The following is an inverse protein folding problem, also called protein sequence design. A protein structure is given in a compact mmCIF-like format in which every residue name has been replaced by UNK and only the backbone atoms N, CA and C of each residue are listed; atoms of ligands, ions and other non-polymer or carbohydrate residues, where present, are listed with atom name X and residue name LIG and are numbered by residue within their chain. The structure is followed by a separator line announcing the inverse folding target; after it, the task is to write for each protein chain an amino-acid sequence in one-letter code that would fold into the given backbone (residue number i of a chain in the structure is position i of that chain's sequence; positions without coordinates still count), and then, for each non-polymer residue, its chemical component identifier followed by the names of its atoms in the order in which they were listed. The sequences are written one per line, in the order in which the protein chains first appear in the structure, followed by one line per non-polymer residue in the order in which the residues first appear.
data_IF_466837345653
#
_entry.id   IF_466837345653
#
_cell.length_a   1.000
_cell.length_b   1.000
_cell.length_c   1.000
_cell.angle_alpha   90.00
_cell.angle_beta   90.00
_cell.angle_gamma   90.00
#
_symmetry.space_group_name_H-M   'P 1'
#
loop_
_entity.id
_entity.type
_entity.pdbx_description
1 polymer ?
#
# COMPACT_ATOMS: atom_id res chain seq x y z
N UNK A 1 -17.12 -12.95 14.91
CA UNK A 1 -17.82 -13.62 13.06
C UNK A 1 -16.55 -13.96 12.41
N UNK A 2 -16.50 -15.02 12.11
CA UNK A 2 -15.58 -15.25 11.58
C UNK A 2 -15.59 -15.37 9.78
N UNK A 3 -14.57 -14.61 9.50
CA UNK A 3 -14.15 -14.55 8.10
C UNK A 3 -14.69 -15.30 7.23
N UNK A 4 -15.96 -15.61 5.86
CA UNK A 4 -15.92 -16.42 5.29
C UNK A 4 -15.77 -16.07 4.07
N UNK A 5 -14.30 -16.54 3.45
CA UNK A 5 -13.79 -15.90 2.40
C UNK A 5 -14.70 -16.45 0.81
N UNK A 6 -15.18 -17.71 1.32
CA UNK A 6 -16.31 -18.53 0.13
C UNK A 6 -17.48 -17.51 0.11
N UNK A 7 -18.01 -16.66 0.79
CA UNK A 7 -18.95 -15.85 0.65
C UNK A 7 -18.70 -14.58 -0.33
N UNK A 8 -19.63 -14.28 -0.48
CA UNK A 8 -19.41 -12.62 -1.76
C UNK A 8 -19.36 -11.54 -0.30
N UNK A 9 -20.24 -11.59 0.61
CA UNK A 9 -20.48 -10.68 1.57
C UNK A 9 -18.76 -10.80 2.86
N UNK A 10 -18.36 -12.06 2.76
CA UNK A 10 -17.00 -11.87 3.23
C UNK A 10 -15.66 -11.50 2.68
N UNK A 11 -15.60 -11.74 1.19
CA UNK A 11 -14.88 -11.06 0.52
C UNK A 11 -14.89 -9.61 0.17
N UNK A 12 -16.32 -8.63 0.27
CA UNK A 12 -16.71 -7.61 0.52
C UNK A 12 -15.79 -7.00 1.39
N UNK A 13 -16.16 -7.41 3.27
CA UNK A 13 -15.28 -7.48 4.37
C UNK A 13 -14.00 -7.19 4.14
N UNK A 14 -13.07 -8.68 3.50
CA UNK A 14 -12.06 -8.96 3.44
C UNK A 14 -11.52 -7.52 2.56
N UNK A 15 -11.81 -7.34 1.34
CA UNK A 15 -11.83 -6.38 1.05
C UNK A 15 -11.53 -5.01 1.53
N UNK A 16 -12.39 -4.51 1.79
CA UNK A 16 -12.33 -3.46 2.91
C UNK A 16 -11.36 -3.49 3.99
N UNK A 17 -11.17 -4.27 4.75
CA UNK A 17 -10.18 -4.67 5.62
C UNK A 17 -8.71 -4.37 5.36
N UNK A 18 -8.33 -5.09 4.18
CA UNK A 18 -6.93 -5.31 3.49
C UNK A 18 -7.41 -3.83 2.98
N UNK A 19 -8.24 -3.38 2.42
CA UNK A 19 -7.86 -1.58 2.19
C UNK A 19 -7.10 -0.66 3.13
N UNK A 20 -8.17 -1.15 4.24
CA UNK A 20 -7.60 -0.08 5.75
C UNK A 20 -6.14 -0.71 6.38
N UNK A 21 -5.86 -1.84 6.24
CA UNK A 21 -4.37 -2.27 6.61
C UNK A 21 -3.52 -1.98 5.51
N UNK A 22 -3.73 -2.03 4.14
CA UNK A 22 -2.97 -1.48 2.67
C UNK A 22 -2.41 -0.08 2.88
N UNK A 23 -3.81 1.09 3.36
CA UNK A 23 -3.89 2.35 3.59
C UNK A 23 -2.94 2.80 4.66
N UNK A 24 -3.26 1.92 5.81
CA UNK A 24 -1.63 2.00 7.05
C UNK A 24 -0.35 1.94 6.38
N UNK A 25 0.17 0.74 5.93
CA UNK A 25 1.28 0.22 5.37
C UNK A 25 1.83 1.89 4.26
N UNK A 26 0.72 2.05 3.51
CA UNK A 26 1.33 2.71 2.64
C UNK A 26 1.45 4.65 3.08
N UNK A 27 0.71 4.71 3.78
CA UNK A 27 0.66 6.28 4.89
C UNK A 27 2.04 5.90 5.53
N UNK A 28 2.20 4.98 6.34
CA UNK A 28 3.94 4.52 6.96
C UNK A 28 4.66 4.76 6.45
N UNK A 29 4.96 3.79 4.67
CA UNK A 29 5.76 4.04 4.03
C UNK A 29 5.88 5.68 3.19
N UNK A 30 5.27 6.33 3.03
CA UNK A 30 4.85 7.57 2.46
C UNK A 30 5.76 8.45 3.70
N UNK A 31 5.54 8.36 5.07
CA UNK A 31 6.21 8.88 6.34
C UNK A 31 7.48 8.77 6.21
N UNK A 32 8.25 7.68 6.04
CA UNK A 32 9.62 7.20 6.42
C UNK A 32 9.92 7.83 5.15
N UNK A 33 9.52 7.97 3.92
CA UNK A 33 10.38 8.99 2.45
C UNK A 33 10.21 10.30 2.66
N UNK A 34 9.15 10.81 3.36
CA UNK A 34 9.11 12.68 3.74
C UNK A 34 10.04 12.74 4.85
N UNK A 35 9.69 11.86 6.07
CA UNK A 35 11.02 12.47 7.16
C UNK A 35 12.63 11.89 6.50
N UNK A 36 12.84 11.69 5.33
CA UNK A 36 13.78 11.68 4.59
C UNK A 36 14.50 12.18 3.48
N UNK A 37 13.50 13.23 2.87
CA UNK A 37 13.60 13.91 2.15
C UNK A 37 14.06 15.26 2.56
N UNK A 38 15.24 15.43 1.77
CA UNK A 38 15.92 16.70 1.12
C UNK A 38 15.39 17.57 0.30
N UNK A 39 14.91 19.00 0.70
CA UNK A 39 14.58 19.75 0.20
C UNK A 39 15.22 20.44 -1.25
N UNK A 40 16.49 20.93 -0.80
CA UNK A 40 18.13 21.58 -1.18
C UNK A 40 18.20 20.37 -2.28
N UNK A 41 18.27 19.23 -1.85
CA UNK A 41 18.92 17.97 -2.87
C UNK A 41 17.83 17.59 -3.73
N UNK A 42 16.42 18.01 -3.76
CA UNK A 42 15.31 16.89 -4.37
C UNK A 42 15.64 15.53 -3.95
N UNK A 43 16.07 15.44 -2.74
CA UNK A 43 16.28 13.68 -2.56
C UNK A 43 15.61 12.85 -1.42
N UNK A 44 15.27 11.87 -1.53
CA UNK A 44 15.78 10.88 -0.21
C UNK A 44 16.98 10.49 0.17
N UNK A 45 17.48 11.02 1.31
CA UNK A 45 18.50 10.85 1.79
C UNK A 45 18.57 9.26 2.46
N UNK A 46 19.60 8.54 2.19
CA UNK A 46 19.65 7.29 3.12
C UNK A 46 20.61 6.58 3.23
N UNK A 47 21.23 6.29 4.41
CA UNK A 47 22.32 5.37 4.52
C UNK A 47 21.98 3.88 4.28
N UNK A 48 22.98 3.64 3.45
CA UNK A 48 22.94 1.90 3.08
C UNK A 48 22.91 0.80 4.21
N UNK A 49 23.65 1.24 5.13
CA UNK A 49 23.70 0.97 6.21
C UNK A 49 22.18 0.77 7.34
N UNK A 50 21.62 1.60 6.91
CA UNK A 50 20.13 2.01 7.92
C UNK A 50 19.35 1.13 7.47
N UNK A 51 18.38 0.62 8.59
CA UNK A 51 17.48 -0.53 8.53
C UNK A 51 16.33 0.60 7.81
N UNK A 52 16.29 1.95 7.37
CA UNK A 52 15.22 2.91 6.79
C UNK A 52 14.89 2.23 5.87
N UNK A 53 16.21 1.58 4.97
CA UNK A 53 15.26 1.33 3.09
C UNK A 53 14.36 -0.05 3.53
N UNK A 54 14.99 -0.92 4.05
CA UNK A 54 14.30 -2.45 4.04
C UNK A 54 12.74 -1.93 5.00
N UNK A 55 12.41 -0.72 5.58
CA UNK A 55 11.20 -0.14 6.29
C UNK A 55 10.53 0.09 5.22
N UNK A 56 10.97 1.53 4.80
CA UNK A 56 10.32 2.02 3.35
C UNK A 56 9.99 0.95 2.35
N UNK A 57 10.72 -0.15 1.72
CA UNK A 57 10.72 -1.28 0.74
C UNK A 57 9.01 -1.85 1.42
N UNK A 58 9.71 -3.00 2.99
CA UNK A 58 8.81 -3.44 3.57
C UNK A 58 6.96 -2.65 3.34
N UNK A 59 7.06 -1.51 4.43
CA UNK A 59 5.79 -0.81 3.90
C UNK A 59 4.89 -0.82 2.70
N UNK A 60 5.65 -1.00 1.71
CA UNK A 60 5.55 -0.39 0.03
C UNK A 60 5.16 -1.91 0.07
N UNK A 61 5.63 -2.94 -0.05
CA UNK A 61 5.16 -4.19 -0.13
C UNK A 61 4.54 -4.62 0.01
N UNK A 62 4.08 -4.41 1.42
CA UNK A 62 2.71 -5.28 2.27
C UNK A 62 1.53 -4.20 1.84
N UNK A 63 1.89 -2.75 1.95
CA UNK A 63 0.32 -2.17 1.21
C UNK A 63 0.33 -2.42 -0.70
N UNK A 64 1.16 -2.70 -0.96
CA UNK A 64 0.84 -3.68 -2.47
C UNK A 64 0.20 -4.77 -2.52
N UNK A 65 0.55 -6.07 -1.69
CA UNK A 65 0.05 -6.94 -1.66
C UNK A 65 -1.35 -7.00 -0.67
N UNK A 66 -1.34 -6.06 -0.07
CA UNK A 66 -2.49 -5.76 0.81
C UNK A 66 -3.47 -5.31 -0.03
N UNK A 67 -3.63 -4.23 -0.95
CA UNK A 67 -4.13 -3.51 -1.93
C UNK A 67 -4.12 -4.39 -3.10
N UNK A 68 -3.79 -5.28 -3.41
CA UNK A 68 -3.86 -5.99 -4.87
C UNK A 68 -4.63 -7.25 -4.39
N UNK A 69 -4.22 -7.91 -3.46
CA UNK A 69 -5.69 -8.63 -2.93
C UNK A 69 -7.05 -8.29 -2.63
N UNK A 70 -6.87 -7.19 -2.24
CA UNK A 70 -8.08 -6.66 -1.15
C UNK A 70 -9.01 -6.34 -2.66
N UNK A 71 -8.26 -5.65 -3.94
CA UNK A 71 -8.87 -5.38 -5.16
C UNK A 71 -9.62 -6.19 -6.35
N UNK A 72 -9.08 -7.30 -5.67
CA UNK A 72 -9.45 -8.60 -6.58
C UNK A 72 -11.15 -9.19 -6.00
N UNK A 73 -10.43 -8.68 -4.81
CA UNK A 73 -11.74 -9.81 -3.76
C UNK A 73 -12.97 -8.70 -3.94
N UNK A 74 -12.52 -7.14 -3.97
CA UNK A 74 -13.61 -6.46 -4.32
C UNK A 74 -14.24 -6.40 -5.96
N UNK A 75 -13.18 -6.49 -6.68
CA UNK A 75 -13.55 -6.76 -7.95
C UNK A 75 -14.71 -7.95 -8.51
N UNK A 76 -14.33 -9.03 -7.96
CA UNK A 76 -15.04 -10.53 -7.78
C UNK A 76 -16.29 -10.47 -7.33
N UNK A 77 -16.45 -9.53 -6.05
CA UNK A 77 -18.17 -9.71 -5.85
C UNK A 77 -18.70 -8.56 -6.61
N UNK A 78 -18.02 -7.43 -6.66
CA UNK A 78 -18.71 -6.19 -7.46
C UNK A 78 -19.86 -6.23 -8.48
N UNK A 79 -19.77 -7.31 -9.24
CA UNK A 79 -20.54 -7.38 -10.30
C UNK A 79 -21.65 -8.94 -9.94
N UNK A 80 -21.68 -9.43 -9.35
CA UNK A 80 -22.35 -10.65 -9.03
C UNK A 80 -23.31 -10.46 -8.13
N UNK A 81 -24.96 -11.37 -9.06
CA UNK A 81 -26.25 -11.22 -8.78
C UNK A 81 -26.01 -11.40 -7.61
N UNK A 82 -25.57 -12.61 -6.50
CA UNK A 82 -25.78 -13.34 -5.84
C UNK A 82 -25.46 -12.54 -4.57
N UNK A 83 -24.68 -11.40 -4.71
CA UNK A 83 -23.91 -10.47 -3.39
C UNK A 83 -25.25 -9.76 -3.09
N UNK A 84 -25.66 -9.70 -1.95
CA UNK A 84 -26.27 -9.16 -1.36
C UNK A 84 -25.56 -7.66 -0.62
N UNK A 85 -24.21 -7.44 -0.90
CA UNK A 85 -23.53 -6.20 -0.55
C UNK A 85 -22.90 -5.44 -1.80
N UNK A 86 -23.46 -5.51 -2.57
CA UNK A 86 -22.43 -5.13 -3.94
C UNK A 86 -22.15 -3.78 -3.90
N UNK A 87 -22.58 -2.72 -3.39
CA UNK A 87 -22.21 -1.56 -2.63
C UNK A 87 -20.52 -1.57 -1.89
N UNK A 88 -20.76 -2.31 -1.02
CA UNK A 88 -19.39 -2.67 -0.10
C UNK A 88 -18.54 -3.45 -0.89
N UNK A 89 -18.68 -3.77 -1.78
CA UNK A 89 -17.78 -4.53 -2.59
C UNK A 89 -17.36 -3.72 -3.88
N UNK A 90 -17.89 -2.88 -4.28
CA UNK A 90 -17.45 -1.47 -4.88
C UNK A 90 -16.77 -0.60 -4.17
N UNK A 91 -16.88 -0.45 -3.50
CA UNK A 91 -15.94 0.25 -2.07
C UNK A 91 -14.99 -0.32 -1.87
N UNK A 92 -14.97 -1.60 -1.59
CA UNK A 92 -13.89 -2.48 -1.15
C UNK A 92 -12.99 -2.37 -2.25
N UNK A 93 -13.74 -2.59 -3.92
CA UNK A 93 -13.10 -2.18 -4.87
C UNK A 93 -11.86 -0.40 -4.97
N UNK A 94 -12.95 0.60 -5.16
CA UNK A 94 -12.26 1.45 -5.19
C UNK A 94 -11.23 2.07 -4.16
N UNK A 95 -11.57 1.74 -2.65
CA UNK A 95 -10.64 1.69 -1.54
C UNK A 95 -8.90 1.38 -1.93
N UNK A 96 -8.88 0.01 -2.65
CA UNK A 96 -8.03 -0.66 -2.88
C UNK A 96 -7.44 -0.21 -3.86
N UNK A 97 -8.20 -0.04 -4.99
CA UNK A 97 -7.37 0.73 -6.00
C UNK A 97 -6.67 2.32 -5.66
N UNK A 98 -7.43 2.92 -4.85
CA UNK A 98 -6.56 4.57 -4.77
C UNK A 98 -5.65 3.81 -3.39
N UNK A 99 -5.40 3.27 -2.71
CA UNK A 99 -4.29 2.60 -1.72
C UNK A 99 -2.94 2.10 -2.86
N UNK A 100 -3.70 1.34 -4.09
CA UNK A 100 -2.51 1.14 -4.84
C UNK A 100 -1.96 2.17 -5.70
N UNK A 101 -2.52 3.05 -5.95
CA UNK A 101 -2.66 4.43 -6.59
C UNK A 101 -1.42 4.74 -5.40
N UNK A 102 -1.41 5.38 -4.39
CA UNK A 102 -0.88 6.02 -3.65
C UNK A 102 0.60 5.36 -3.20
N UNK A 103 0.59 3.76 -3.03
CA UNK A 103 1.72 3.04 -2.76
C UNK A 103 2.45 3.14 -3.88
N UNK A 104 1.97 3.12 -5.52
CA UNK A 104 2.52 3.14 -6.94
C UNK A 104 3.64 4.60 -6.90
N UNK A 105 2.70 5.37 -6.42
CA UNK A 105 3.19 6.53 -6.70
C UNK A 105 4.23 7.05 -5.57
N UNK A 106 4.32 6.20 -4.39
CA UNK A 106 4.92 6.98 -3.67
C UNK A 106 6.58 6.08 -3.81
N UNK A 107 6.34 4.63 -4.34
CA UNK A 107 7.39 4.24 -4.75
C UNK A 107 7.91 4.30 -5.66
N UNK A 108 7.03 4.91 -6.99
CA UNK A 108 7.80 5.42 -7.88
C UNK A 108 8.82 6.79 -7.63
N UNK A 109 8.02 7.53 -6.72
CA UNK A 109 8.46 9.17 -6.58
C UNK A 109 10.08 8.42 -5.72
N UNK A 110 10.21 7.45 -4.43
CA UNK A 110 11.37 7.15 -4.12
C UNK A 110 12.41 6.26 -4.53
N UNK A 111 11.52 5.77 -5.77
CA UNK A 111 12.86 4.95 -6.42
C UNK A 111 13.36 6.40 -7.36
N UNK A 112 12.99 7.04 -8.03
CA UNK A 112 13.61 7.94 -8.60
C UNK A 112 14.20 9.26 -8.19
N UNK A 113 14.08 9.07 -6.73
CA UNK A 113 14.65 10.48 -5.94
C UNK A 113 15.48 9.89 -4.39
N UNK A 114 15.23 8.28 -4.44
CA UNK A 114 17.08 7.63 -3.75
C UNK A 114 18.18 8.36 -3.78
N UNK A 115 18.91 8.61 -2.99
CA UNK A 115 20.17 9.17 -3.22
C UNK A 115 20.47 8.32 -1.70
N UNK A 116 22.09 7.50 -2.53
CA UNK A 116 22.98 7.03 -1.30
C UNK A 116 23.93 7.68 -1.02
N UNK A 117 23.98 8.17 0.22
CA UNK A 117 24.89 8.65 1.13
C UNK A 117 26.39 7.83 1.14
N UNK A 118 27.64 7.75 0.46
CA UNK A 118 28.64 7.53 0.44
C UNK A 118 29.38 7.78 2.08
N UNK A 119 29.74 6.61 2.29
CA UNK A 119 30.64 6.25 3.17
C UNK A 119 31.89 7.12 3.53
N UNK A 120 31.54 8.02 4.25
CA UNK A 120 33.46 8.46 4.53
C UNK A 120 34.88 7.95 5.12
N UNK A 121 34.90 7.81 4.51
CA UNK A 121 36.60 6.90 4.12
C UNK A 121 37.40 7.33 5.69
N UNK A 122 36.85 6.75 6.36
CA UNK A 122 37.80 6.97 7.80
C UNK A 122 39.28 6.06 7.64
#
# INVERSE_FOLDING_TARGET
MALNLKSYEGQARASVGLAIAGALFAVCGAYFIVSAFDRDLFAVVYDPKSKRLPAIGGCLLLSLAAGAAGFFLGLNGAGQKRNKQPQLSWTGFFLNAAVLTLALSAGVFFYFTKYAMMPKAT
#
